data_IF_952703114934
#
_entry.id   IF_952703114934
#
_cell.length_a   1.000
_cell.length_b   1.000
_cell.length_c   1.000
_cell.angle_alpha   90.00
_cell.angle_beta   90.00
_cell.angle_gamma   90.00
#
_symmetry.space_group_name_H-M   'P 1'
#
loop_
_entity.id
_entity.type
_entity.pdbx_description
1 polymer ?
#
# COMPACT_ATOMS: atom_id res chain seq x y z
N UNK A 1 7.09 -4.71 -12.38
CA UNK A 1 6.63 -4.74 -10.81
C UNK A 1 5.45 -4.99 -11.32
N UNK A 2 5.13 -4.93 -9.46
CA UNK A 2 3.38 -5.02 -9.68
C UNK A 2 3.64 -3.96 -7.95
N UNK A 3 2.88 -3.00 -8.00
CA UNK A 3 2.56 -1.97 -7.24
C UNK A 3 1.36 -1.75 -6.75
N UNK A 4 1.42 -2.07 -5.18
CA UNK A 4 0.11 -1.78 -4.77
C UNK A 4 -0.12 -0.36 -4.03
N UNK A 5 -0.95 0.51 -4.62
CA UNK A 5 -1.37 1.71 -3.44
C UNK A 5 -2.32 1.38 -2.46
N UNK A 6 -1.75 2.28 -1.20
CA UNK A 6 -2.72 2.09 0.20
C UNK A 6 -2.61 3.38 0.55
N UNK A 7 -4.08 3.99 0.44
CA UNK A 7 -4.47 4.97 0.62
C UNK A 7 -6.23 5.12 0.83
N UNK A 8 -6.47 6.88 0.91
CA UNK A 8 -7.89 6.78 1.02
C UNK A 8 -8.54 6.78 -0.07
N UNK A 9 -9.77 6.96 -0.06
CA UNK A 9 -10.74 6.87 -1.87
C UNK A 9 -10.06 7.89 -2.65
N UNK A 10 -9.65 8.78 -2.34
CA UNK A 10 -9.01 9.88 -2.91
C UNK A 10 -7.80 9.48 -3.98
N UNK A 11 -6.60 8.57 -3.14
CA UNK A 11 -5.45 8.02 -3.63
C UNK A 11 -5.74 6.64 -4.96
N UNK A 12 -6.79 6.04 -4.18
CA UNK A 12 -7.44 5.06 -5.04
C UNK A 12 -8.17 5.05 -6.04
N UNK A 13 -8.47 6.09 -6.15
CA UNK A 13 -9.52 6.63 -7.48
C UNK A 13 -8.78 6.87 -8.23
N UNK A 14 -7.20 7.78 -7.92
CA UNK A 14 -6.33 7.87 -9.10
C UNK A 14 -5.60 6.95 -9.41
N UNK A 15 -5.42 5.88 -8.41
CA UNK A 15 -4.41 4.43 -9.06
C UNK A 15 -5.38 4.36 -9.76
N UNK A 16 -6.91 3.73 -9.79
CA UNK A 16 -7.53 3.03 -10.40
C UNK A 16 -8.11 3.39 -11.78
N UNK A 17 -7.99 4.92 -12.18
CA UNK A 17 -7.57 5.46 -13.25
C UNK A 17 -6.31 5.21 -14.15
N UNK A 18 -5.44 5.11 -13.31
CA UNK A 18 -3.89 4.46 -13.73
C UNK A 18 -3.92 2.81 -13.76
N UNK A 19 -5.03 2.36 -14.09
CA UNK A 19 -4.82 0.73 -13.54
C UNK A 19 -3.81 0.37 -12.87
N UNK A 20 -3.46 0.88 -11.51
CA UNK A 20 -3.29 0.18 -10.36
C UNK A 20 -4.06 -0.17 -9.41
N UNK A 21 -3.29 -1.61 -8.77
CA UNK A 21 -4.07 -1.72 -7.69
C UNK A 21 -4.02 -1.04 -6.48
N UNK A 22 -5.32 -0.54 -6.21
CA UNK A 22 -5.42 0.46 -5.07
C UNK A 22 -6.45 -0.50 -3.47
N UNK A 23 -6.01 -0.04 -2.18
CA UNK A 23 -6.34 -0.94 -1.05
C UNK A 23 -6.55 0.42 -0.27
N UNK A 24 -8.04 0.49 -0.04
CA UNK A 24 -8.85 1.26 1.17
C UNK A 24 -7.65 1.16 3.30
N UNK A 25 -7.74 2.03 3.82
CA UNK A 25 -7.35 2.73 5.31
C UNK A 25 -8.48 1.36 5.52
N UNK A 26 -9.27 0.61 5.47
CA UNK A 26 -10.59 0.13 6.27
C UNK A 26 -10.25 -1.30 5.21
N UNK A 27 -9.66 -1.69 4.56
CA UNK A 27 -9.14 -3.14 3.95
C UNK A 27 -7.81 -2.98 4.68
N UNK A 28 -6.90 -2.78 4.61
CA UNK A 28 -5.94 -1.96 5.99
C UNK A 28 -6.31 -2.79 7.20
N UNK A 29 -7.05 -2.41 7.90
CA UNK A 29 -7.42 -2.44 9.30
C UNK A 29 -8.33 -4.29 9.15
N UNK A 30 -8.69 -4.58 8.35
CA UNK A 30 -9.15 -5.80 7.99
C UNK A 30 -8.10 -6.48 7.70
N UNK A 31 -6.73 -6.54 7.10
CA UNK A 31 -5.90 -7.26 7.29
C UNK A 31 -4.88 -7.52 8.23
N UNK A 32 -5.37 -6.43 8.86
CA UNK A 32 -4.53 -6.62 10.54
C UNK A 32 -4.65 -8.14 11.44
N UNK A 33 -6.08 -8.51 11.01
CA UNK A 33 -6.35 -9.32 11.94
C UNK A 33 -5.38 -10.88 11.02
N UNK A 34 -5.49 -10.78 10.37
CA UNK A 34 -4.52 -11.91 9.28
C UNK A 34 -3.68 -12.11 8.51
N UNK A 35 -2.65 -12.48 9.38
CA UNK A 35 -1.06 -12.63 8.83
C UNK A 35 -1.20 -13.68 7.92
N UNK A 36 -1.87 -14.31 7.53
CA UNK A 36 -1.66 -15.35 6.44
C UNK A 36 -2.22 -14.30 4.98
N UNK A 37 -2.96 -13.28 5.01
CA UNK A 37 -3.12 -13.10 3.79
C UNK A 37 -2.39 -11.66 3.70
N UNK A 38 -1.75 -10.96 4.47
CA UNK A 38 -0.28 -10.16 4.36
C UNK A 38 0.59 -10.91 3.90
N UNK A 39 0.93 -12.33 4.12
CA UNK A 39 2.17 -13.07 3.58
C UNK A 39 1.52 -13.31 2.11
N UNK A 40 0.65 -13.14 1.92
CA UNK A 40 0.02 -13.66 0.65
C UNK A 40 0.18 -12.60 -0.62
N UNK A 41 -0.15 -11.40 0.14
CA UNK A 41 -0.16 -9.82 -0.20
C UNK A 41 0.86 -9.35 -0.56
N UNK A 42 2.14 -9.60 0.66
CA UNK A 42 3.66 -9.61 0.38
C UNK A 42 3.87 -10.92 -0.46
N UNK A 43 3.80 -11.49 -1.20
CA UNK A 43 4.07 -12.32 -2.52
C UNK A 43 3.67 -11.73 -3.68
N UNK A 44 2.19 -11.16 -3.70
CA UNK A 44 1.49 -10.94 -5.12
C UNK A 44 2.42 -9.25 -4.91
N UNK A 45 2.71 -8.74 -4.89
CA UNK A 45 2.98 -7.13 -4.70
C UNK A 45 4.54 -7.31 -4.17
N UNK A 46 5.29 -6.24 -5.14
CA UNK A 46 6.72 -6.51 -4.79
C UNK A 46 7.43 -5.26 -3.90
N UNK A 47 6.31 -3.80 -4.44
CA UNK A 47 6.25 -2.21 -4.06
C UNK A 47 4.83 -2.71 -3.55
N UNK A 48 4.87 -1.40 -2.71
CA UNK A 48 3.54 -1.05 -2.09
C UNK A 48 3.84 0.66 -2.40
N UNK A 49 2.80 1.73 -1.82
CA UNK A 49 2.63 3.11 -1.66
C UNK A 49 1.55 3.38 -1.05
N UNK A 50 2.23 4.39 -0.24
CA UNK A 50 1.21 4.76 1.12
C UNK A 50 0.97 6.05 1.40
N UNK A 51 -0.30 6.69 1.42
CA UNK A 51 -0.64 7.91 1.76
C UNK A 51 -0.01 8.51 2.97
N UNK A 52 0.83 9.76 3.57
CA UNK A 52 1.65 9.54 4.85
C UNK A 52 0.89 9.70 5.68
N UNK A 53 -0.87 9.92 5.81
CA UNK A 53 -1.29 9.36 6.79
C UNK A 53 -1.22 8.00 7.34
N UNK A 54 -1.82 7.41 6.65
CA UNK A 54 -1.32 5.70 6.82
C UNK A 54 -0.21 5.39 7.02
N UNK A 55 1.42 5.91 6.47
CA UNK A 55 2.28 5.06 6.43
C UNK A 55 2.89 5.16 8.09
N UNK A 56 2.52 5.94 8.88
CA UNK A 56 2.16 5.82 10.35
C UNK A 56 1.77 4.73 10.95
N UNK A 57 1.09 4.47 10.61
CA UNK A 57 -0.25 3.33 10.82
C UNK A 57 0.23 1.93 10.26
N UNK A 58 0.66 1.82 9.34
CA UNK A 58 1.48 0.62 8.57
C UNK A 58 1.87 -0.55 9.79
N UNK A 59 2.94 0.53 10.25
CA UNK A 59 4.18 -0.98 11.00
C UNK A 59 3.05 -1.74 12.05
N UNK A 60 1.93 -0.50 12.50
CA UNK A 60 0.97 -0.83 13.92
C UNK A 60 -0.01 -1.68 13.14
N UNK A 61 -0.28 -1.69 11.83
CA UNK A 61 -1.51 -2.32 11.04
C UNK A 61 -1.16 -3.51 10.69
N UNK A 62 0.50 -3.35 9.91
CA UNK A 62 0.48 -4.52 8.81
C UNK A 62 1.45 -5.44 9.53
N UNK A 63 2.14 -5.01 11.12
CA UNK A 63 2.90 -6.02 11.94
C UNK A 63 3.90 -6.17 11.06
N UNK A 64 5.02 -7.01 11.71
CA UNK A 64 6.16 -7.60 11.56
C UNK A 64 6.51 -8.67 9.79
N UNK A 65 5.03 -8.92 9.42
CA UNK A 65 4.79 -9.38 7.85
C UNK A 65 5.04 -8.88 6.96
N UNK A 66 4.99 -7.74 6.91
CA UNK A 66 5.04 -6.66 5.44
C UNK A 66 6.22 -6.32 5.94
N UNK A 67 7.23 -5.78 6.61
CA UNK A 67 8.28 -4.97 7.25
C UNK A 67 9.63 -6.00 6.82
N UNK A 68 9.45 -7.40 7.45
CA UNK A 68 10.03 -8.70 7.01
C UNK A 68 10.37 -8.64 5.91
N UNK A 69 9.71 -8.94 4.61
CA UNK A 69 9.63 -9.16 3.71
C UNK A 69 10.54 -7.84 2.94
N UNK A 70 10.39 -7.15 3.48
CA UNK A 70 11.61 -5.46 2.53
C UNK A 70 10.38 -5.25 1.68
N UNK A 71 9.23 -4.98 2.16
CA UNK A 71 8.21 -4.64 1.53
C UNK A 71 7.10 -3.20 1.95
N UNK A 72 8.42 -2.67 2.93
CA UNK A 72 7.53 -1.15 3.75
C UNK A 72 7.06 -0.29 2.50
N UNK A 73 5.98 0.09 2.67
CA UNK A 73 5.29 1.21 1.24
C UNK A 73 6.04 2.22 1.63
N UNK A 74 6.04 3.02 0.58
CA UNK A 74 6.75 4.38 0.25
C UNK A 74 5.74 4.91 0.22
N UNK A 75 6.13 6.63 1.17
CA UNK A 75 4.95 7.42 0.94
C UNK A 75 4.69 8.01 0.38
N UNK A 76 3.73 8.49 -0.19
CA UNK A 76 2.95 9.37 -1.05
C UNK A 76 2.01 10.21 -0.59
N UNK A 77 2.41 11.80 -1.04
CA UNK A 77 1.87 13.08 -0.93
C UNK A 77 0.31 13.23 -1.53
N UNK A 78 -0.79 13.37 -0.62
CA UNK A 78 -2.10 13.93 -2.04
C UNK A 78 -1.30 14.75 -3.42
N UNK A 79 -0.60 15.17 -3.13
CA UNK A 79 0.11 16.24 -4.04
C UNK A 79 0.80 16.05 -4.88
N UNK A 80 1.33 14.61 -4.77
CA UNK A 80 2.52 13.79 -5.58
C UNK A 80 1.44 12.85 -6.65
N UNK A 81 2.34 12.57 -7.91
CA UNK A 81 2.13 11.67 -8.64
C UNK A 81 2.43 10.12 -8.43
N UNK A 82 0.84 9.80 -8.31
CA UNK A 82 0.80 8.51 -8.00
C UNK A 82 1.30 7.91 -8.56
N UNK A 83 1.14 7.97 -9.93
CA UNK A 83 1.64 7.41 -11.78
C UNK A 83 2.87 7.30 -11.51
N UNK A 84 3.76 8.47 -10.70
CA UNK A 84 5.39 8.76 -11.17
C UNK A 84 5.78 7.34 -10.31
N UNK A 85 5.24 7.91 -8.44
CA UNK A 85 6.02 7.16 -8.13
C UNK A 85 5.49 5.47 -7.90
N UNK A 86 4.87 5.08 -8.64
CA UNK A 86 4.29 4.06 -8.98
C UNK A 86 5.43 3.38 -10.16
N UNK A 87 5.94 4.15 -11.26
CA UNK A 87 6.82 4.02 -11.93
C UNK A 87 8.06 3.47 -11.87
N UNK A 88 8.17 4.70 -10.55
CA UNK A 88 9.93 4.15 -10.16
C UNK A 88 10.10 3.16 -9.70
N UNK A 89 9.04 2.40 -8.46
CA UNK A 89 9.29 1.44 -8.13
C UNK A 89 9.09 -0.03 -8.43
#
# INVERSE_FOLDING_TARGET
MSVAVLGDAHDCDRAKEIGLECMSADDLKKLNKNKKLIKKLAKKYDAFLASEGLIKQIPRLLGPGLHKAGKFPTPVTHNDDLNAKADEL
#
